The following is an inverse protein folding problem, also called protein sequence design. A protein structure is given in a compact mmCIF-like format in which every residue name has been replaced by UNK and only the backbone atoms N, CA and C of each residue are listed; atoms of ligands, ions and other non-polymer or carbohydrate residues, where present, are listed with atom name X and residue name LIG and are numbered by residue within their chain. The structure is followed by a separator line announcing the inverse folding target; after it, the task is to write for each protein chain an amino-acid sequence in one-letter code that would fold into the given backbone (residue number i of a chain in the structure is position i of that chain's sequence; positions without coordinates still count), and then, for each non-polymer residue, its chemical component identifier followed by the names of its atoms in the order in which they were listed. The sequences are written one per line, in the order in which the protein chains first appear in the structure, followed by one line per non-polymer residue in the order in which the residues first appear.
data_IF_893278397860
#
_entry.id   IF_893278397860
#
_cell.length_a   1.000
_cell.length_b   1.000
_cell.length_c   1.000
_cell.angle_alpha   90.00
_cell.angle_beta   90.00
_cell.angle_gamma   90.00
#
_symmetry.space_group_name_H-M   'P 1'
#
loop_
_entity.id
_entity.type
_entity.pdbx_description
1 polymer ?
#
# COMPACT_ATOMS: atom_id res chain seq x y z
N UNK A 1 16.50 -5.01 10.16
CA UNK A 1 15.26 -4.77 10.12
C UNK A 1 15.10 -3.71 11.48
N UNK A 2 14.94 -2.07 10.37
CA UNK A 2 14.40 -1.16 11.38
C UNK A 2 12.97 -0.77 10.53
N UNK A 3 11.82 -1.32 11.95
CA UNK A 3 10.45 -1.07 12.24
C UNK A 3 10.72 0.47 11.78
N UNK A 4 10.19 1.44 10.62
CA UNK A 4 9.57 2.70 10.73
C UNK A 4 8.10 2.70 11.77
N UNK A 5 8.71 2.62 12.75
CA UNK A 5 7.09 3.15 13.91
C UNK A 5 6.78 4.31 13.51
N UNK A 6 6.17 4.84 12.54
CA UNK A 6 5.44 5.98 12.17
C UNK A 6 4.86 6.45 13.18
N UNK A 7 5.34 7.12 14.41
CA UNK A 7 4.30 7.92 15.13
C UNK A 7 2.97 9.08 14.68
N UNK A 8 1.73 8.76 15.01
CA UNK A 8 0.93 9.76 14.81
C UNK A 8 1.00 11.22 15.29
N UNK A 9 2.16 11.10 16.11
CA UNK A 9 2.51 12.48 16.59
C UNK A 9 2.72 13.61 15.91
N UNK A 10 3.80 13.17 14.73
CA UNK A 10 4.09 13.81 13.80
C UNK A 10 2.94 14.88 12.85
N UNK A 11 2.13 14.18 12.81
CA UNK A 11 0.67 14.94 12.44
C UNK A 11 0.36 15.59 12.87
N UNK A 12 0.26 15.92 14.48
CA UNK A 12 -0.40 16.48 15.28
C UNK A 12 -0.84 18.11 14.85
N UNK A 13 0.32 18.57 14.99
CA UNK A 13 0.58 20.21 14.28
C UNK A 13 0.44 20.05 13.34
N UNK A 14 -0.46 19.37 11.76
CA UNK A 14 -0.60 19.74 11.05
C UNK A 14 -2.41 20.38 10.91
N UNK A 15 -2.81 21.05 10.55
CA UNK A 15 -4.09 21.48 9.96
C UNK A 15 -4.98 20.85 9.43
N UNK A 16 -6.41 20.82 8.91
CA UNK A 16 -7.72 19.85 8.17
C UNK A 16 -7.26 20.23 7.13
N UNK A 17 -6.72 21.60 6.06
CA UNK A 17 -5.75 21.57 4.81
C UNK A 17 -4.90 20.61 4.92
N UNK A 18 -3.90 20.86 5.44
CA UNK A 18 -2.77 19.85 5.33
C UNK A 18 -2.81 18.68 5.59
N UNK A 19 -3.99 18.27 6.55
CA UNK A 19 -4.01 16.72 6.58
C UNK A 19 -5.00 16.24 5.19
N UNK A 20 -5.63 16.94 4.17
CA UNK A 20 -6.27 16.69 3.36
C UNK A 20 -5.08 16.82 2.47
N UNK A 21 -4.53 17.33 1.74
CA UNK A 21 -3.14 17.76 1.20
C UNK A 21 -2.18 16.33 1.66
N UNK A 22 -1.59 15.99 2.21
CA UNK A 22 -0.82 14.60 2.76
C UNK A 22 -2.15 13.42 2.74
N UNK A 23 -2.61 13.49 2.91
CA UNK A 23 -3.78 12.04 2.58
C UNK A 23 -4.12 12.17 0.75
N UNK A 24 -3.93 13.01 0.13
CA UNK A 24 -3.94 12.78 -1.33
C UNK A 24 -2.38 12.30 -1.77
N UNK A 25 -1.42 13.22 -1.52
CA UNK A 25 -0.34 12.66 -1.86
C UNK A 25 -0.15 11.29 -1.17
N UNK A 26 -0.27 10.50 -0.20
CA UNK A 26 -0.18 9.26 0.39
C UNK A 26 -0.59 8.52 -1.28
N UNK A 27 -2.12 8.91 -1.32
CA UNK A 27 -3.38 8.05 -1.86
C UNK A 27 -2.83 7.99 -3.41
N UNK A 28 -1.49 9.11 -4.05
CA UNK A 28 -1.36 9.10 -5.35
C UNK A 28 0.16 8.19 -5.05
N UNK A 29 0.65 8.02 -4.25
CA UNK A 29 2.22 7.52 -3.81
C UNK A 29 1.74 5.83 -3.94
N UNK A 30 0.70 5.45 -3.17
CA UNK A 30 0.20 4.23 -3.31
C UNK A 30 -0.25 3.64 -4.74
N UNK A 31 -0.65 4.20 -5.62
CA UNK A 31 -1.36 3.98 -6.76
C UNK A 31 -0.37 4.00 -7.61
N UNK A 32 0.98 4.69 -7.71
CA UNK A 32 2.30 4.44 -8.50
C UNK A 32 2.74 3.57 -8.06
N UNK A 33 2.70 3.22 -6.75
CA UNK A 33 3.43 1.84 -6.32
C UNK A 33 2.57 0.60 -7.25
N UNK A 34 1.54 0.42 -6.85
CA UNK A 34 0.75 -0.58 -7.59
C UNK A 34 0.67 -0.39 -8.91
N UNK A 35 1.09 0.36 -9.73
CA UNK A 35 1.33 -0.16 -11.27
C UNK A 35 2.21 -0.51 -11.42
N UNK A 36 3.66 -0.20 -10.79
CA UNK A 36 5.27 -1.14 -10.79
C UNK A 36 5.20 -2.09 -10.16
N UNK A 37 4.19 -2.56 -9.60
CA UNK A 37 4.16 -3.88 -9.02
C UNK A 37 3.29 -5.02 -10.23
N UNK A 38 1.95 -3.69 -11.09
CA UNK A 38 1.62 -4.70 -11.61
C UNK A 38 2.23 -5.06 -12.89
N UNK A 39 3.00 -4.18 -13.75
CA UNK A 39 3.53 -4.48 -14.97
C UNK A 39 4.87 -5.67 -14.37
N UNK A 40 4.91 -5.80 -13.74
CA UNK A 40 6.32 -7.29 -12.96
C UNK A 40 5.47 -8.36 -13.30
N UNK A 41 4.03 -8.30 -12.57
CA UNK A 41 3.02 -9.50 -12.60
C UNK A 41 2.61 -10.17 -14.02
N UNK A 42 2.32 -9.27 -15.14
CA UNK A 42 1.45 -9.86 -16.64
C UNK A 42 2.17 -10.61 -17.56
N UNK A 43 3.68 -10.69 -16.88
CA UNK A 43 4.53 -11.68 -17.90
C UNK A 43 4.77 -13.13 -17.88
N UNK A 44 4.15 -13.57 -16.68
CA UNK A 44 5.25 -15.08 -16.86
C UNK A 44 3.53 -16.09 -15.77
N UNK A 45 2.79 -16.24 -16.69
CA UNK A 45 1.54 -16.87 -16.70
C UNK A 45 1.55 -18.44 -16.63
N UNK A 46 2.66 -18.50 -17.60
CA UNK A 46 3.11 -19.83 -17.92
C UNK A 46 4.41 -20.81 -17.42
N UNK A 47 5.20 -20.16 -16.59
CA UNK A 47 6.67 -20.60 -16.54
C UNK A 47 6.23 -20.95 -14.77
N UNK A 48 5.45 -20.26 -14.35
CA UNK A 48 5.11 -20.03 -13.11
C UNK A 48 4.41 -21.65 -12.77
N UNK A 49 3.67 -22.45 -13.62
CA UNK A 49 3.42 -23.29 -13.23
C UNK A 49 4.03 -24.64 -12.68
N UNK A 50 5.06 -24.56 -13.75
CA UNK A 50 6.12 -25.59 -13.37
C UNK A 50 7.36 -25.31 -12.11
N UNK A 51 7.52 -23.59 -12.29
CA UNK A 51 7.99 -23.08 -10.89
C UNK A 51 7.77 -23.38 -10.31
N UNK A 52 6.57 -23.11 -9.68
CA UNK A 52 6.02 -23.14 -8.16
C UNK A 52 6.23 -24.58 -7.66
N UNK A 53 5.63 -25.68 -8.32
CA UNK A 53 5.93 -26.89 -7.91
C UNK A 53 7.31 -27.43 -7.83
N UNK A 54 8.37 -26.89 -8.39
CA UNK A 54 9.74 -27.47 -8.11
C UNK A 54 10.40 -26.40 -7.29
N UNK A 55 9.94 -25.09 -6.99
CA UNK A 55 10.54 -24.12 -6.32
C UNK A 55 9.60 -23.84 -5.05
N UNK A 56 8.44 -24.84 -4.34
CA UNK A 56 8.13 -24.58 -3.56
C UNK A 56 8.54 -24.69 -1.98
N UNK A 57 9.57 -25.49 -2.12
CA UNK A 57 10.46 -25.33 -0.30
C UNK A 57 11.11 -24.43 -0.44
N UNK A 58 11.69 -23.89 -1.28
CA UNK A 58 12.51 -22.35 -1.46
C UNK A 58 11.29 -21.05 -1.09
N UNK A 59 10.01 -21.46 -1.91
CA UNK A 59 8.76 -20.82 -1.77
C UNK A 59 8.62 -20.52 -0.31
N UNK A 60 8.34 -21.96 0.78
CA UNK A 60 8.49 -21.79 1.84
C UNK A 60 8.90 -21.15 3.06
N UNK A 61 10.36 -21.27 2.59
CA UNK A 61 11.66 -20.65 3.10
C UNK A 61 11.21 -19.21 2.78
N UNK A 62 10.79 -18.53 1.83
CA UNK A 62 10.87 -17.23 1.26
C UNK A 62 9.22 -16.76 1.85
N UNK A 63 8.44 -17.76 2.66
CA UNK A 63 6.65 -17.04 2.57
C UNK A 63 6.58 -16.40 3.86
N UNK A 64 7.86 -14.92 3.75
CA UNK A 64 7.80 -13.53 4.04
C UNK A 64 7.76 -12.59 2.90
N UNK A 65 6.91 -13.52 2.14
CA UNK A 65 6.81 -12.38 0.90
C UNK A 65 5.86 -11.21 1.29
N UNK A 66 6.84 -10.22 1.05
CA UNK A 66 6.85 -8.53 1.45
C UNK A 66 8.32 -8.40 0.26
N UNK A 67 7.88 -8.23 -1.35
CA UNK A 67 9.07 -7.53 -1.70
C UNK A 67 9.00 -6.26 -1.57
N UNK A 68 10.37 -5.90 -1.55
CA UNK A 68 10.88 -4.27 -0.90
C UNK A 68 9.45 -3.03 -0.90
N UNK A 69 8.55 -3.56 -2.50
CA UNK A 69 7.48 -2.75 -2.34
C UNK A 69 6.24 -2.80 -1.41
N UNK A 70 6.45 -4.20 -0.72
CA UNK A 70 5.53 -4.46 0.29
C UNK A 70 6.15 -3.94 1.94
N UNK A 71 6.69 -3.89 1.96
CA UNK A 71 7.39 -2.90 2.96
C UNK A 71 6.84 -1.33 3.24
N UNK A 72 7.18 -0.59 1.64
CA UNK A 72 6.96 0.64 1.85
C UNK A 72 5.54 0.95 1.62
N UNK A 73 4.78 -0.12 0.92
CA UNK A 73 3.11 -0.49 1.22
C UNK A 73 2.83 -0.15 2.56
N UNK A 74 3.38 -1.48 3.44
CA UNK A 74 3.22 -1.44 4.68
C UNK A 74 3.43 -0.05 5.77
N UNK A 75 3.89 0.54 5.16
CA UNK A 75 4.21 2.18 5.97
C UNK A 75 3.31 3.04 5.18
N UNK A 76 3.10 3.24 4.07
CA UNK A 76 2.13 4.03 4.00
C UNK A 76 1.05 4.12 3.91
N UNK A 77 0.39 2.56 4.24
CA UNK A 77 -1.02 2.59 5.10
C UNK A 77 -0.94 3.15 6.75
N UNK A 78 0.35 2.65 7.13
CA UNK A 78 0.60 3.06 8.57
C UNK A 78 0.10 4.44 8.83
N UNK A 79 0.62 5.18 7.39
CA UNK A 79 0.65 6.98 7.68
C UNK A 79 -0.66 6.94 7.31
N UNK A 80 -1.32 6.40 6.78
CA UNK A 80 -2.90 6.95 6.14
C UNK A 80 -3.77 6.46 7.73
N UNK A 81 -3.73 5.53 8.06
CA UNK A 81 -4.69 5.27 9.44
C UNK A 81 -4.08 6.16 10.42
N UNK A 82 -2.93 6.53 10.42
CA UNK A 82 -2.14 7.51 11.71
C UNK A 82 -3.30 9.06 10.86
N UNK A 83 -3.22 9.63 9.52
CA UNK A 83 -3.85 10.91 9.49
C UNK A 83 -5.37 10.63 9.86
N UNK A 84 -5.90 9.81 9.36
CA UNK A 84 -7.08 9.58 9.81
C UNK A 84 -7.42 9.06 10.87
N UNK A 85 -7.09 8.66 11.66
CA UNK A 85 -7.19 8.82 13.51
C UNK A 85 -6.79 10.37 13.95
N UNK A 86 -6.08 10.93 13.38
CA UNK A 86 -5.97 12.65 13.68
C UNK A 86 -6.87 13.29 13.20
N UNK A 87 -7.58 13.31 11.76
CA UNK A 87 -8.43 13.80 11.04
C UNK A 87 -9.76 13.85 12.01
N UNK A 88 -9.73 12.92 12.92
CA UNK A 88 -11.06 12.37 13.51
C UNK A 88 -10.90 12.92 15.36
N UNK A 89 -9.77 12.91 15.87
CA UNK A 89 -9.75 14.05 16.73
C UNK A 89 -9.69 15.58 16.56
N UNK A 90 -9.28 16.05 15.34
CA UNK A 90 -9.14 17.10 15.06
C UNK A 90 -11.14 17.99 14.50
N UNK A 91 -11.76 16.76 13.48
CA UNK A 91 -12.84 17.02 13.20
C UNK A 91 -13.22 17.60 12.36
N UNK A 92 -11.87 16.97 11.49
CA UNK A 92 -11.49 17.89 10.05
C UNK A 92 -13.18 17.27 8.98
N UNK A 93 -13.55 16.43 8.90
CA UNK A 93 -14.88 15.70 8.27
C UNK A 93 -14.48 15.48 6.97
N UNK A 94 -12.88 14.78 6.64
CA UNK A 94 -12.37 14.38 6.18
C UNK A 94 -13.05 12.89 5.56
N UNK A 95 -12.80 12.14 4.56
CA UNK A 95 -13.21 10.55 4.29
C UNK A 95 -12.08 9.94 3.73
N UNK A 96 -11.52 8.94 4.87
CA UNK A 96 -10.76 8.00 4.38
C UNK A 96 -11.27 6.71 3.74
N UNK A 97 -11.15 6.52 2.46
CA UNK A 97 -11.60 5.27 1.85
C UNK A 97 -10.14 4.49 2.46
N UNK A 98 -10.55 3.08 2.26
CA UNK A 98 -9.74 1.99 2.54
C UNK A 98 -8.68 1.94 1.72
N UNK A 99 -7.50 1.98 1.65
CA UNK A 99 -6.21 2.11 0.18
C UNK A 99 -6.30 1.10 -0.07
N UNK A 100 -6.81 -0.37 0.40
CA UNK A 100 -7.24 -1.84 -0.23
C UNK A 100 -8.10 -1.78 -1.31
N UNK A 101 -9.62 -1.01 -0.84
CA UNK A 101 -10.38 -0.57 -2.09
C UNK A 101 -9.65 0.02 -3.40
N UNK A 102 -8.89 1.11 -3.07
CA UNK A 102 -8.63 1.48 -4.29
C UNK A 102 -7.81 0.59 -4.71
N UNK A 103 -7.14 -0.29 -4.32
CA UNK A 103 -6.17 -0.90 -5.17
C UNK A 103 -6.77 -1.91 -6.14
N UNK A 104 -7.62 -2.58 -5.34
CA UNK A 104 -8.96 -4.05 -6.08
C UNK A 104 -9.44 -3.18 -6.76
N UNK A 105 -9.22 -2.42 -7.07
CA UNK A 105 -10.68 -1.94 -8.07
C UNK A 105 -9.71 -0.89 -9.38
N UNK A 106 -8.83 -0.64 -8.98
CA UNK A 106 -7.66 -0.11 -9.88
C UNK A 106 -7.38 -1.56 -10.97
N UNK A 107 -6.96 -2.70 -9.93
CA UNK A 107 -6.62 -4.24 -10.92
C UNK A 107 -7.73 -4.69 -11.47
N UNK A 108 -9.16 -4.68 -10.69
CA UNK A 108 -10.19 -4.99 -11.61
C UNK A 108 -10.32 -4.32 -12.90
N UNK A 109 -10.10 -3.37 -12.78
CA UNK A 109 -10.38 -2.20 -13.97
C UNK A 109 -9.36 -2.62 -15.56
N UNK A 110 -8.05 -3.05 -14.60
CA UNK A 110 -6.97 -3.12 -15.75
C UNK A 110 -7.09 -4.73 -16.24
N UNK A 111 -7.67 -5.53 -15.10
CA UNK A 111 -8.12 -6.97 -15.99
C UNK A 111 -8.99 -7.31 -16.94
N UNK A 112 -9.82 -5.69 -17.09
CA UNK A 112 -11.29 -5.68 -18.42
C UNK A 112 -10.55 -5.00 -19.43
N UNK A 113 -9.15 -5.08 -19.61
CA UNK A 113 -8.47 -4.70 -20.69
C UNK A 113 -7.84 -5.55 -22.04
#
# INVERSE_FOLDING_TARGET
MRAADISPLQYRNLDCEQIASEQARISRKVNSLYESLKTKADNDTWQMGVGLVLLWPVLFALEGGDGPEAGEYKQLKGEYEALEQVSLQKKCGLTFEPLDKQIKDKHKESSAQ
#
